data_IF_618687980865
#
_entry.id   IF_618687980865
#
_cell.length_a   1.000
_cell.length_b   1.000
_cell.length_c   1.000
_cell.angle_alpha   90.00
_cell.angle_beta   90.00
_cell.angle_gamma   90.00
#
_symmetry.space_group_name_H-M   'P 1'
#
loop_
_entity.id
_entity.type
_entity.pdbx_description
1 polymer ?
#
# COMPACT_ATOMS: atom_id res chain seq x y z
N UNK A 1 6.95 -36.83 -25.23
CA UNK A 1 6.78 -35.17 -25.69
C UNK A 1 8.28 -34.54 -25.69
N UNK A 2 8.19 -34.42 -26.70
CA UNK A 2 9.76 -33.34 -26.84
C UNK A 2 9.55 -31.73 -26.73
N UNK A 3 10.25 -31.38 -26.19
CA UNK A 3 10.40 -30.17 -25.46
C UNK A 3 10.60 -29.37 -26.84
N UNK A 4 10.22 -28.67 -27.66
CA UNK A 4 10.17 -27.71 -28.85
C UNK A 4 10.72 -26.36 -28.66
N UNK A 5 10.52 -25.78 -27.51
CA UNK A 5 10.62 -24.12 -27.75
C UNK A 5 10.07 -23.97 -26.14
N UNK A 6 11.40 -22.98 -25.40
CA UNK A 6 10.92 -22.02 -24.16
C UNK A 6 10.97 -20.69 -24.55
N UNK A 7 10.09 -19.99 -23.99
CA UNK A 7 9.44 -18.72 -24.04
C UNK A 7 9.50 -18.03 -22.33
N UNK A 8 9.72 -16.63 -23.24
CA UNK A 8 9.19 -15.40 -21.92
C UNK A 8 8.83 -14.46 -22.49
N UNK A 9 8.36 -13.46 -21.59
CA UNK A 9 7.65 -12.12 -22.17
C UNK A 9 8.50 -11.60 -23.11
N UNK A 10 7.88 -10.55 -23.96
CA UNK A 10 8.51 -9.88 -25.33
C UNK A 10 9.80 -9.47 -24.81
N UNK A 11 9.60 -8.45 -23.82
CA UNK A 11 10.47 -7.37 -22.33
C UNK A 11 11.57 -8.01 -21.85
N UNK A 12 11.35 -9.38 -21.85
CA UNK A 12 12.26 -10.52 -21.27
C UNK A 12 13.01 -9.90 -21.44
N UNK A 13 14.25 -9.31 -20.03
CA UNK A 13 15.98 -9.49 -20.24
C UNK A 13 16.74 -10.55 -20.02
N UNK A 14 15.63 -11.95 -20.09
CA UNK A 14 16.55 -13.17 -19.99
C UNK A 14 16.25 -13.63 -21.34
N UNK A 15 14.99 -13.11 -22.50
CA UNK A 15 15.43 -13.67 -23.34
C UNK A 15 16.65 -13.58 -24.30
N UNK A 16 17.06 -14.90 -25.21
CA UNK A 16 18.19 -15.54 -25.87
C UNK A 16 18.98 -16.45 -24.96
N UNK A 17 19.01 -16.30 -23.81
CA UNK A 17 19.84 -17.07 -22.73
C UNK A 17 19.72 -18.02 -22.62
N UNK A 18 20.25 -19.21 -22.42
CA UNK A 18 19.79 -20.78 -22.49
C UNK A 18 19.50 -20.78 -21.13
N UNK A 19 18.24 -21.67 -20.79
CA UNK A 19 17.33 -22.01 -19.59
C UNK A 19 18.67 -22.71 -18.42
N UNK A 20 19.67 -23.40 -18.55
CA UNK A 20 21.20 -23.90 -17.71
C UNK A 20 21.64 -23.16 -17.31
N UNK A 21 21.21 -21.59 -18.08
CA UNK A 21 22.42 -20.48 -17.60
C UNK A 21 21.51 -19.84 -16.54
N UNK A 22 19.84 -19.79 -16.64
CA UNK A 22 19.13 -19.09 -15.63
C UNK A 22 18.99 -20.07 -14.61
N UNK A 23 19.14 -21.25 -14.70
CA UNK A 23 19.22 -22.97 -13.71
C UNK A 23 19.99 -24.11 -13.90
N UNK A 24 21.53 -23.33 -13.08
CA UNK A 24 22.32 -24.04 -13.66
C UNK A 24 22.49 -25.57 -12.94
N UNK A 25 21.19 -25.95 -12.23
CA UNK A 25 20.88 -27.61 -12.18
C UNK A 25 20.50 -28.32 -13.90
N UNK A 26 19.90 -27.84 -14.33
CA UNK A 26 19.74 -28.05 -15.67
C UNK A 26 20.66 -28.63 -16.34
N UNK A 27 22.15 -28.01 -16.03
CA UNK A 27 22.99 -27.69 -17.16
C UNK A 27 23.34 -29.39 -17.52
N UNK A 28 23.44 -29.89 -18.57
CA UNK A 28 23.56 -31.28 -19.67
C UNK A 28 22.26 -32.19 -19.61
N UNK A 29 20.97 -31.46 -18.70
CA UNK A 29 19.75 -31.98 -19.22
C UNK A 29 19.47 -31.66 -19.89
N UNK A 30 19.08 -29.66 -19.73
CA UNK A 30 18.68 -29.26 -21.15
C UNK A 30 18.58 -27.91 -21.24
N UNK A 31 19.19 -27.59 -22.60
CA UNK A 31 20.11 -26.25 -22.76
C UNK A 31 19.66 -25.22 -24.01
N UNK A 32 17.83 -25.36 -23.85
CA UNK A 32 17.67 -24.84 -24.89
C UNK A 32 17.80 -23.09 -24.72
N UNK A 33 17.87 -22.22 -25.47
CA UNK A 33 17.27 -20.85 -25.05
C UNK A 33 15.82 -20.75 -25.02
N UNK A 34 16.14 -19.54 -24.12
CA UNK A 34 14.66 -18.78 -24.13
C UNK A 34 14.17 -17.96 -25.11
N UNK A 35 13.25 -18.00 -25.66
CA UNK A 35 13.04 -16.81 -26.24
C UNK A 35 11.88 -16.19 -26.10
N UNK A 36 12.01 -14.69 -26.61
CA UNK A 36 10.93 -13.55 -26.17
C UNK A 36 9.55 -14.07 -27.26
N UNK A 37 8.39 -13.99 -26.87
CA UNK A 37 7.28 -14.09 -27.36
C UNK A 37 6.08 -13.05 -27.54
N UNK A 38 6.71 -12.85 -29.24
CA UNK A 38 6.54 -11.22 -29.75
C UNK A 38 4.83 -12.02 -30.22
N UNK A 39 5.22 -12.85 -31.02
CA UNK A 39 3.60 -13.37 -31.63
C UNK A 39 3.15 -15.11 -31.01
N UNK A 40 2.12 -15.02 -30.43
CA UNK A 40 1.36 -16.47 -29.82
C UNK A 40 1.15 -17.43 -31.21
N UNK A 41 0.19 -16.33 -31.94
CA UNK A 41 0.01 -17.56 -33.28
C UNK A 41 0.99 -18.20 -33.96
N UNK A 42 1.95 -17.11 -34.34
CA UNK A 42 3.55 -17.95 -34.85
C UNK A 42 3.88 -18.73 -34.28
N UNK A 43 3.99 -18.79 -32.46
CA UNK A 43 4.98 -19.59 -32.30
C UNK A 43 4.05 -21.18 -31.66
N UNK A 44 2.95 -20.82 -32.07
CA UNK A 44 1.74 -22.07 -31.88
C UNK A 44 1.97 -22.94 -33.12
N UNK A 45 2.95 -22.97 -34.43
CA UNK A 45 2.99 -23.40 -35.83
C UNK A 45 4.06 -24.91 -34.94
N UNK A 46 3.31 -26.40 -35.52
CA UNK A 46 4.25 -27.00 -35.09
C UNK A 46 3.87 -28.24 -33.41
N UNK A 47 3.25 -26.94 -32.38
CA UNK A 47 2.96 -27.14 -30.98
C UNK A 47 2.04 -27.66 -30.74
N UNK A 48 1.93 -28.95 -30.23
CA UNK A 48 0.67 -29.78 -29.88
C UNK A 48 0.38 -29.18 -28.82
N UNK A 49 1.02 -29.08 -28.00
CA UNK A 49 0.79 -28.94 -26.16
C UNK A 49 1.43 -27.22 -25.94
N UNK A 50 0.86 -26.40 -25.04
CA UNK A 50 1.18 -25.41 -24.40
C UNK A 50 1.05 -25.61 -22.79
N UNK A 51 2.26 -25.27 -22.02
CA UNK A 51 2.17 -24.86 -20.67
C UNK A 51 2.30 -23.27 -20.40
N UNK A 52 1.51 -22.38 -19.97
CA UNK A 52 1.24 -21.49 -19.21
C UNK A 52 1.62 -21.09 -17.85
N UNK A 53 2.83 -21.07 -17.57
CA UNK A 53 3.38 -20.75 -16.38
C UNK A 53 3.42 -19.60 -15.95
N UNK A 54 2.67 -18.67 -16.41
CA UNK A 54 2.32 -16.68 -16.76
C UNK A 54 1.73 -16.03 -15.18
N UNK A 55 1.83 -14.74 -15.63
CA UNK A 55 0.81 -14.52 -14.59
C UNK A 55 -1.08 -14.66 -15.13
N UNK A 56 -1.91 -14.47 -14.21
CA UNK A 56 -3.35 -14.55 -14.91
C UNK A 56 -3.80 -13.60 -15.65
N UNK A 57 -3.45 -12.45 -16.12
CA UNK A 57 -4.02 -11.75 -17.23
C UNK A 57 -3.27 -11.96 -18.02
N UNK A 58 -1.75 -12.21 -18.22
CA UNK A 58 -1.27 -12.84 -19.55
C UNK A 58 -1.61 -14.39 -20.10
N UNK A 59 -1.82 -15.13 -18.85
CA UNK A 59 -2.72 -16.57 -19.64
C UNK A 59 -3.78 -16.28 -19.95
N UNK A 60 -4.72 -15.21 -19.87
CA UNK A 60 -6.06 -14.88 -19.82
C UNK A 60 -6.61 -14.76 -21.11
N UNK A 61 -4.65 -13.89 -21.48
CA UNK A 61 -4.70 -13.01 -22.96
C UNK A 61 -4.44 -14.51 -24.08
N UNK A 62 -3.14 -15.13 -23.45
CA UNK A 62 -3.05 -15.79 -24.19
C UNK A 62 -3.28 -17.14 -24.36
N UNK A 63 -4.39 -17.76 -24.13
CA UNK A 63 -4.68 -19.25 -23.66
C UNK A 63 -5.27 -18.97 -24.93
N UNK A 64 -6.52 -18.19 -25.36
CA UNK A 64 -7.50 -18.48 -26.71
C UNK A 64 -6.77 -18.46 -28.05
N UNK A 65 -5.38 -17.63 -28.14
CA UNK A 65 -5.03 -17.73 -29.04
C UNK A 65 -4.04 -19.15 -29.63
N UNK A 66 -3.61 -19.68 -28.44
CA UNK A 66 -3.19 -21.29 -28.65
C UNK A 66 -4.21 -22.35 -28.97
N UNK A 67 -5.48 -21.98 -28.29
CA UNK A 67 -6.69 -22.91 -28.04
C UNK A 67 -6.77 -23.06 -29.87
N UNK A 68 -6.98 -21.61 -30.72
CA UNK A 68 -7.69 -21.08 -31.86
C UNK A 68 -6.75 -21.81 -32.88
N UNK A 69 -5.08 -22.29 -32.44
CA UNK A 69 -4.16 -22.92 -33.41
C UNK A 69 -4.60 -24.35 -33.07
N UNK A 70 -5.35 -24.90 -32.51
CA UNK A 70 -5.30 -26.46 -32.17
C UNK A 70 -4.48 -27.00 -31.06
N UNK A 71 -3.87 -26.26 -30.28
CA UNK A 71 -3.17 -26.75 -29.10
C UNK A 71 -3.87 -26.75 -28.04
N UNK A 72 -3.29 -28.06 -27.28
CA UNK A 72 -3.85 -28.04 -25.93
C UNK A 72 -3.17 -27.48 -24.82
N UNK A 73 -3.66 -26.81 -24.16
CA UNK A 73 -2.74 -25.80 -23.32
C UNK A 73 -3.24 -26.16 -21.86
N UNK A 74 -2.22 -26.09 -21.17
CA UNK A 74 -2.14 -26.57 -20.04
C UNK A 74 -2.05 -25.10 -19.26
N UNK A 75 -3.28 -24.32 -18.28
CA UNK A 75 -3.11 -22.62 -17.79
C UNK A 75 -2.19 -23.61 -16.05
N UNK A 76 -1.26 -22.68 -15.89
CA UNK A 76 -1.21 -23.35 -14.62
C UNK A 76 -1.41 -21.70 -13.46
N UNK A 77 -1.82 -20.58 -14.26
CA UNK A 77 -2.41 -19.40 -13.83
C UNK A 77 -3.53 -19.74 -13.08
N UNK A 78 -4.12 -18.77 -12.15
CA UNK A 78 -5.47 -18.98 -11.79
C UNK A 78 -6.68 -18.43 -13.15
N UNK A 79 -6.13 -18.33 -14.62
CA UNK A 79 -7.44 -17.35 -15.18
C UNK A 79 -8.15 -17.89 -15.88
N UNK A 80 -8.42 -19.64 -15.86
CA UNK A 80 -9.47 -20.47 -16.10
C UNK A 80 -9.93 -21.71 -14.81
N UNK A 81 -9.44 -21.44 -13.58
CA UNK A 81 -9.18 -21.92 -13.02
C UNK A 81 -10.72 -22.06 -11.79
N UNK A 82 -11.12 -21.22 -12.43
CA UNK A 82 -13.17 -21.34 -11.38
C UNK A 82 -13.90 -20.80 -12.68
N UNK A 83 -14.59 -21.67 -12.65
CA UNK A 83 -16.12 -21.98 -13.69
C UNK A 83 -17.27 -20.55 -13.52
N UNK A 84 -16.67 -19.16 -12.79
CA UNK A 84 -17.53 -18.55 -12.43
C UNK A 84 -17.34 -17.14 -12.26
N UNK A 85 -17.59 -15.96 -13.64
CA UNK A 85 -16.72 -14.91 -14.43
C UNK A 85 -17.13 -13.99 -12.69
N UNK A 86 -17.79 -14.21 -11.99
CA UNK A 86 -17.75 -13.44 -11.07
C UNK A 86 -17.18 -13.34 -9.95
N UNK A 87 -16.62 -14.47 -10.05
CA UNK A 87 -15.55 -14.85 -9.14
C UNK A 87 -13.72 -14.19 -9.07
N UNK A 88 -13.87 -13.34 -10.72
CA UNK A 88 -12.50 -13.00 -10.79
C UNK A 88 -13.09 -11.45 -10.79
N UNK A 89 -14.04 -11.32 -11.26
CA UNK A 89 -14.43 -9.58 -10.58
C UNK A 89 -14.35 -8.83 -9.48
N UNK A 90 -14.76 -10.20 -8.58
CA UNK A 90 -14.26 -10.09 -7.14
C UNK A 90 -13.26 -10.18 -6.26
N UNK A 91 -12.40 -11.06 -7.17
CA UNK A 91 -11.11 -11.55 -6.13
C UNK A 91 -9.85 -11.05 -7.20
N UNK A 92 -10.22 -11.33 -8.14
CA UNK A 92 -8.87 -10.50 -9.00
C UNK A 92 -8.75 -9.34 -9.93
N UNK A 93 -10.46 -8.61 -9.75
CA UNK A 93 -10.47 -7.24 -9.83
C UNK A 93 -10.26 -6.95 -11.49
N UNK A 94 -10.77 -7.76 -12.68
CA UNK A 94 -10.77 -8.05 -13.54
C UNK A 94 -12.21 -9.09 -14.55
N UNK A 95 -12.51 -8.16 -15.44
CA UNK A 95 -14.04 -8.95 -16.31
C UNK A 95 -13.63 -9.93 -16.93
N UNK A 96 -13.48 -11.37 -16.89
CA UNK A 96 -13.53 -12.43 -17.74
C UNK A 96 -13.82 -12.33 -19.22
N UNK A 97 -13.43 -12.58 -19.77
CA UNK A 97 -13.37 -11.71 -21.58
C UNK A 97 -13.87 -13.09 -22.44
N UNK A 98 -13.24 -14.34 -21.70
CA UNK A 98 -13.79 -15.64 -22.78
C UNK A 98 -14.29 -16.60 -21.88
N UNK A 99 -15.32 -16.06 -21.94
CA UNK A 99 -16.79 -17.16 -21.16
C UNK A 99 -16.77 -18.21 -21.33
N UNK A 100 -17.03 -18.82 -23.25
CA UNK A 100 -17.11 -19.78 -23.74
C UNK A 100 -15.61 -20.84 -23.06
N UNK A 101 -14.59 -20.15 -23.17
CA UNK A 101 -13.51 -20.74 -23.10
C UNK A 101 -13.31 -21.28 -21.11
N UNK A 102 -14.01 -20.22 -20.90
CA UNK A 102 -14.14 -20.46 -18.74
C UNK A 102 -15.15 -21.56 -18.75
N UNK A 103 -16.08 -22.08 -19.51
CA UNK A 103 -16.80 -23.08 -19.37
C UNK A 103 -16.47 -24.38 -19.71
N UNK A 104 -15.35 -24.42 -20.76
CA UNK A 104 -14.86 -25.66 -21.41
C UNK A 104 -13.41 -26.31 -20.63
N UNK A 105 -12.92 -25.13 -19.73
CA UNK A 105 -11.62 -25.14 -18.59
C UNK A 105 -11.92 -26.52 -18.13
N UNK A 106 -11.51 -27.69 -17.96
CA UNK A 106 -11.27 -28.60 -17.20
C UNK A 106 -10.07 -28.48 -15.91
N UNK A 107 -10.78 -28.48 -14.71
CA UNK A 107 -9.49 -28.26 -13.59
C UNK A 107 -9.01 -29.46 -13.61
N UNK A 108 -7.50 -29.47 -13.52
CA UNK A 108 -6.09 -30.40 -13.88
C UNK A 108 -6.00 -31.38 -12.89
N UNK A 109 -6.97 -31.88 -11.85
CA UNK A 109 -6.88 -32.63 -11.15
C UNK A 109 -6.97 -34.10 -11.05
N UNK A 110 -5.58 -34.76 -12.14
CA UNK A 110 -5.91 -36.01 -12.53
C UNK A 110 -6.39 -36.94 -12.18
N UNK A 111 -6.01 -37.26 -10.92
CA UNK A 111 -6.53 -38.47 -9.47
C UNK A 111 -7.79 -38.32 -10.00
N UNK A 112 -8.55 -37.42 -9.86
CA UNK A 112 -10.20 -37.02 -9.25
C UNK A 112 -11.22 -36.80 -11.08
N UNK A 113 -10.44 -36.41 -12.22
CA UNK A 113 -10.63 -35.71 -13.90
C UNK A 113 -10.03 -36.58 -14.45
N UNK A 114 -9.22 -37.72 -14.81
CA UNK A 114 -8.57 -38.46 -15.81
C UNK A 114 -9.35 -37.77 -17.15
N UNK A 115 -10.82 -38.58 -17.19
CA UNK A 115 -11.09 -38.88 -18.25
C UNK A 115 -11.44 -37.59 -19.03
N UNK A 116 -12.23 -36.44 -18.21
CA UNK A 116 -12.57 -34.97 -18.66
C UNK A 116 -10.84 -34.28 -19.03
N UNK A 117 -9.55 -34.71 -18.26
CA UNK A 117 -8.54 -34.32 -18.67
C UNK A 117 -8.27 -34.83 -20.37
N UNK A 118 -8.17 -35.99 -20.28
CA UNK A 118 -7.82 -36.69 -21.46
C UNK A 118 -8.42 -35.96 -22.45
N UNK A 119 -9.96 -35.47 -22.52
CA UNK A 119 -10.79 -35.12 -23.70
C UNK A 119 -10.49 -33.50 -24.13
N UNK A 120 -9.85 -32.83 -23.09
CA UNK A 120 -10.02 -31.43 -22.73
C UNK A 120 -8.84 -30.60 -23.60
N UNK A 121 -9.45 -29.78 -24.25
CA UNK A 121 -8.36 -28.83 -24.86
C UNK A 121 -7.79 -27.63 -23.90
N UNK A 122 -8.62 -27.55 -22.85
CA UNK A 122 -7.86 -26.22 -22.02
C UNK A 122 -7.72 -27.16 -20.25
N UNK A 123 -6.96 -27.14 -19.97
CA UNK A 123 -6.65 -28.03 -18.29
C UNK A 123 -5.89 -26.20 -17.42
N UNK A 124 -7.20 -26.08 -16.60
CA UNK A 124 -6.60 -25.30 -15.68
C UNK A 124 -5.79 -25.93 -14.30
N UNK A 125 -4.74 -26.14 -14.12
CA UNK A 125 -3.53 -27.20 -13.26
C UNK A 125 -3.49 -26.19 -12.31
N UNK A 126 -4.10 -26.75 -11.27
CA UNK A 126 -4.23 -25.85 -9.61
C UNK A 126 -2.69 -26.09 -9.27
N UNK A 127 -2.55 -24.79 -8.19
CA UNK A 127 -1.38 -24.63 -7.63
C UNK A 127 -0.92 -25.94 -6.32
N UNK A 128 0.04 -26.20 -5.59
CA UNK A 128 0.50 -27.02 -4.67
C UNK A 128 -0.57 -27.24 -4.07
N UNK A 129 -0.64 -25.71 -2.83
CA UNK A 129 -1.60 -26.04 -2.09
C UNK A 129 -2.91 -26.16 -2.50
N UNK A 130 -3.59 -26.08 -3.28
CA UNK A 130 -4.87 -26.22 -4.08
C UNK A 130 -4.98 -27.81 -3.94
N UNK A 131 -4.08 -28.22 -4.44
CA UNK A 131 -3.56 -29.80 -5.02
C UNK A 131 -3.59 -30.89 -3.45
N UNK A 132 -2.47 -30.34 -2.64
CA UNK A 132 -2.30 -31.09 -1.75
C UNK A 132 -3.86 -30.77 -0.48
N UNK A 133 -4.37 -30.12 -0.17
CA UNK A 133 -5.66 -29.46 -0.02
C UNK A 133 -6.95 -30.87 -0.58
N UNK A 134 -7.35 -30.55 -1.93
CA UNK A 134 -8.20 -31.00 -2.48
C UNK A 134 -8.02 -32.83 -2.20
N UNK A 135 -6.65 -33.06 -2.62
CA UNK A 135 -6.51 -34.67 -2.83
C UNK A 135 -7.05 -35.09 -1.19
N UNK A 136 -6.46 -34.31 -0.02
CA UNK A 136 -6.14 -35.25 1.59
C UNK A 136 -8.35 -34.90 1.62
N UNK A 137 -9.02 -33.99 1.09
CA UNK A 137 -10.61 -33.53 1.53
C UNK A 137 -11.55 -34.35 0.62
N UNK A 138 -11.45 -34.36 -0.47
CA UNK A 138 -12.11 -34.84 -1.29
C UNK A 138 -12.69 -36.59 -0.87
N UNK A 139 -12.05 -37.22 -0.85
CA UNK A 139 -12.52 -38.54 0.33
C UNK A 139 -13.61 -38.42 1.00
N UNK A 140 -13.31 -37.36 2.02
CA UNK A 140 -13.86 -36.99 3.34
C UNK A 140 -15.17 -36.59 3.03
N UNK A 141 -15.23 -35.84 2.48
CA UNK A 141 -16.40 -35.24 1.73
C UNK A 141 -16.85 -36.01 0.56
N UNK A 142 -16.78 -36.95 -0.51
CA UNK A 142 -17.50 -37.68 -0.43
C UNK A 142 -17.77 -39.47 -0.07
N UNK A 143 -17.27 -38.99 1.51
CA UNK A 143 -17.88 -40.02 2.41
C UNK A 143 -18.74 -39.15 3.31
N UNK A 144 -19.00 -37.97 3.13
CA UNK A 144 -20.04 -37.50 4.28
C UNK A 144 -19.55 -37.54 5.65
N UNK A 145 -18.00 -37.13 5.55
CA UNK A 145 -17.11 -37.47 7.38
C UNK A 145 -17.13 -36.00 7.26
N UNK A 146 -17.20 -34.69 6.56
CA UNK A 146 -17.25 -33.06 7.19
C UNK A 146 -18.41 -32.18 7.09
N UNK A 147 -18.23 -31.67 8.42
CA UNK A 147 -19.91 -31.23 8.56
C UNK A 147 -19.75 -29.97 7.05
N UNK A 148 -20.63 -30.11 6.26
CA UNK A 148 -20.63 -29.14 5.23
C UNK A 148 -21.36 -27.69 5.66
N UNK A 149 -21.40 -27.14 6.90
CA UNK A 149 -21.98 -26.31 7.32
C UNK A 149 -20.64 -25.18 7.85
N UNK A 150 -19.36 -25.89 7.96
CA UNK A 150 -18.20 -25.41 8.23
C UNK A 150 -17.25 -25.50 7.19
N UNK A 151 -16.50 -24.52 7.17
CA UNK A 151 -15.36 -24.34 5.35
C UNK A 151 -13.76 -24.96 6.36
N UNK A 152 -13.76 -25.83 5.53
CA UNK A 152 -12.15 -25.95 6.26
C UNK A 152 -11.09 -25.15 6.30
N UNK A 153 -10.61 -25.14 7.22
CA UNK A 153 -9.41 -23.95 7.51
C UNK A 153 -8.02 -24.62 7.34
N UNK A 154 -6.98 -24.56 6.16
CA UNK A 154 -6.48 -25.45 5.53
C UNK A 154 -4.91 -24.00 6.06
N UNK A 155 -3.91 -24.73 7.02
CA UNK A 155 -2.68 -24.13 7.00
C UNK A 155 -2.01 -24.74 6.35
N UNK A 156 -1.04 -24.02 5.25
CA UNK A 156 -0.07 -24.75 3.72
C UNK A 156 0.80 -23.81 4.22
N UNK A 157 2.56 -24.65 3.90
CA UNK A 157 3.43 -23.86 4.47
C UNK A 157 4.64 -24.30 3.34
N UNK A 158 5.01 -23.56 2.75
CA UNK A 158 6.20 -24.01 1.45
C UNK A 158 7.60 -22.85 1.98
N UNK A 159 8.68 -23.64 1.13
CA UNK A 159 10.14 -23.03 1.25
C UNK A 159 9.91 -22.18 0.01
N UNK A 160 10.99 -21.33 0.19
CA UNK A 160 11.54 -19.75 -0.43
C UNK A 160 11.49 -20.31 -2.16
N UNK A 161 11.06 -21.45 -2.21
CA UNK A 161 11.62 -21.85 -4.01
C UNK A 161 10.81 -21.21 -4.34
N UNK A 162 9.20 -21.16 -4.09
CA UNK A 162 8.57 -20.51 -4.96
C UNK A 162 8.62 -18.38 -5.05
N UNK A 163 9.93 -18.33 -4.35
CA UNK A 163 9.93 -16.79 -4.36
C UNK A 163 10.68 -16.09 -5.59
N UNK A 164 11.07 -17.15 -6.55
CA UNK A 164 11.75 -17.22 -7.36
C UNK A 164 13.37 -16.76 -7.58
N UNK A 165 14.21 -16.29 -8.80
CA UNK A 165 15.34 -16.58 -8.77
C UNK A 165 16.23 -15.26 -8.13
N UNK A 166 15.36 -14.41 -7.76
CA UNK A 166 15.46 -12.81 -7.24
C UNK A 166 16.49 -12.64 -5.98
N UNK A 167 17.30 -12.80 -5.52
CA UNK A 167 18.06 -12.57 -4.56
C UNK A 167 17.07 -11.51 -3.67
N UNK A 168 16.41 -11.84 -2.27
CA UNK A 168 16.01 -10.47 -1.51
C UNK A 168 16.17 -11.01 -0.06
N UNK A 169 16.41 -9.89 1.08
CA UNK A 169 16.72 -10.60 2.41
C UNK A 169 15.61 -11.20 3.13
N UNK A 170 14.33 -11.02 2.75
CA UNK A 170 13.13 -11.66 2.75
C UNK A 170 13.57 -12.87 2.71
N UNK A 171 14.80 -13.91 1.59
CA UNK A 171 14.81 -14.88 1.24
C UNK A 171 15.75 -15.68 1.88
N UNK A 172 16.59 -14.67 2.07
CA UNK A 172 17.68 -15.15 3.07
C UNK A 172 17.96 -15.96 4.31
N UNK A 173 18.28 -17.15 4.36
CA UNK A 173 18.61 -18.41 4.96
C UNK A 173 18.45 -17.78 6.49
N UNK A 174 19.12 -16.96 6.72
CA UNK A 174 19.18 -16.10 8.53
C UNK A 174 18.24 -15.25 8.93
N UNK A 175 17.65 -15.21 7.69
CA UNK A 175 16.07 -13.73 8.08
C UNK A 175 14.50 -14.80 7.66
N UNK A 176 14.57 -16.39 6.62
CA UNK A 176 13.46 -16.44 6.51
C UNK A 176 12.82 -17.03 8.22
N UNK A 177 11.79 -16.66 7.88
CA UNK A 177 10.36 -16.73 9.27
C UNK A 177 9.10 -17.03 8.27
N UNK A 178 7.97 -17.55 9.22
CA UNK A 178 7.21 -17.68 7.92
C UNK A 178 6.54 -16.64 8.30
N UNK A 179 5.73 -16.62 6.90
CA UNK A 179 5.15 -15.28 6.36
C UNK A 179 3.63 -15.51 5.58
N UNK A 180 2.48 -14.96 5.67
CA UNK A 180 1.51 -15.06 5.00
C UNK A 180 1.37 -14.95 3.53
N UNK A 181 1.04 -16.07 2.82
CA UNK A 181 1.51 -15.93 1.64
C UNK A 181 0.30 -15.01 0.89
N UNK A 182 0.70 -14.12 -0.10
CA UNK A 182 -0.86 -13.29 -0.89
C UNK A 182 -2.01 -12.42 -0.19
N UNK A 183 -1.55 -12.46 1.36
CA UNK A 183 -2.25 -11.13 1.91
C UNK A 183 -1.40 -9.81 1.37
N UNK A 184 -2.44 -9.04 0.57
CA UNK A 184 -1.37 -7.39 0.43
C UNK A 184 -1.47 -6.75 1.44
N UNK A 185 0.14 -6.71 2.10
CA UNK A 185 0.44 -6.14 2.83
C UNK A 185 -0.06 -4.48 2.93
N UNK A 186 -0.79 -4.13 3.85
CA UNK A 186 -1.78 -2.72 3.80
C UNK A 186 -0.42 -1.66 3.66
N UNK A 187 -0.10 -1.32 3.24
CA UNK A 187 0.86 -0.08 2.87
C UNK A 187 0.75 0.67 3.81
N UNK A 188 2.14 1.01 4.75
CA UNK A 188 2.17 1.93 5.60
C UNK A 188 1.10 3.17 5.79
N UNK A 189 0.96 3.71 6.92
CA UNK A 189 0.02 4.83 7.83
C UNK A 189 0.60 5.91 7.92
N UNK A 190 0.35 7.26 7.09
CA UNK A 190 0.54 7.85 8.34
C UNK A 190 -0.39 9.71 8.37
N UNK A 191 -0.59 9.28 9.88
CA UNK A 191 -1.57 10.01 10.72
C UNK A 191 -0.71 11.33 10.46
N UNK A 192 -1.13 12.07 10.01
CA UNK A 192 -1.04 13.96 9.99
C UNK A 192 -2.14 14.06 10.95
N UNK A 193 -1.50 14.55 12.48
CA UNK A 193 -2.24 15.26 13.36
C UNK A 193 -2.34 16.88 13.19
N UNK A 194 -3.71 17.22 13.64
CA UNK A 194 -4.13 18.95 13.73
C UNK A 194 -3.44 19.47 14.45
N UNK A 195 -3.20 21.13 14.68
CA UNK A 195 -2.34 21.42 15.77
C UNK A 195 -3.83 21.77 17.23
N UNK A 196 -4.58 21.74 17.04
CA UNK A 196 -5.56 21.85 18.31
C UNK A 196 -5.83 20.45 19.10
N UNK A 197 -4.98 19.68 18.46
CA UNK A 197 -4.87 18.13 19.42
C UNK A 197 -3.74 18.08 20.53
N UNK A 198 -2.73 18.73 20.55
CA UNK A 198 -1.68 19.22 21.12
C UNK A 198 -2.42 19.70 22.66
N UNK A 199 -3.40 20.77 22.45
CA UNK A 199 -3.93 21.12 23.70
C UNK A 199 -4.83 20.68 24.36
N UNK A 200 -5.20 19.45 23.94
CA UNK A 200 -6.43 18.97 24.86
C UNK A 200 -5.79 17.49 25.27
N UNK A 201 -5.63 17.37 26.37
CA UNK A 201 -5.38 16.05 27.20
C UNK A 201 -6.52 15.41 26.72
N UNK A 202 -7.59 15.27 26.59
CA UNK A 202 -8.83 14.43 26.23
C UNK A 202 -8.67 13.87 24.81
N UNK A 203 -8.12 14.74 23.79
CA UNK A 203 -8.44 14.66 22.58
C UNK A 203 -6.79 13.39 22.52
N UNK A 204 -5.74 13.70 23.34
CA UNK A 204 -4.67 12.56 23.08
C UNK A 204 -4.88 11.51 24.06
N UNK A 205 -5.78 11.67 24.94
CA UNK A 205 -6.17 10.19 25.80
C UNK A 205 -7.01 9.54 24.76
N UNK A 206 -8.03 10.00 23.91
CA UNK A 206 -8.92 9.79 22.48
C UNK A 206 -7.35 8.93 21.83
N UNK A 207 -7.04 9.90 21.33
CA UNK A 207 -6.16 8.92 20.09
C UNK A 207 -5.16 7.73 20.43
N UNK A 208 -4.76 7.39 21.54
CA UNK A 208 -3.80 7.13 21.87
C UNK A 208 -4.06 5.64 22.78
N UNK A 209 -5.60 6.00 23.22
CA UNK A 209 -6.49 4.56 23.49
C UNK A 209 -6.79 3.80 22.17
N UNK A 210 -7.50 5.09 20.85
CA UNK A 210 -7.47 4.23 20.08
C UNK A 210 -6.26 3.37 19.15
N UNK A 211 -5.05 4.38 19.41
CA UNK A 211 -3.79 3.66 18.89
C UNK A 211 -3.29 2.15 19.42
N UNK A 212 -3.82 1.98 21.04
CA UNK A 212 -3.55 0.81 21.24
C UNK A 212 -4.40 -0.08 20.95
N UNK A 213 -5.76 0.32 21.34
CA UNK A 213 -6.71 -0.79 20.60
C UNK A 213 -6.71 -1.04 19.12
N UNK A 214 -6.37 0.19 17.98
CA UNK A 214 -6.01 -0.51 16.80
C UNK A 214 -4.30 -1.46 17.04
N UNK A 215 -3.38 -1.63 17.39
CA UNK A 215 -2.56 -2.13 17.64
C UNK A 215 -2.72 -3.57 18.09
N UNK A 216 -3.61 -3.98 18.81
CA UNK A 216 -4.02 -5.36 19.36
C UNK A 216 -4.57 -5.55 18.38
N UNK A 217 -5.95 -5.23 17.64
CA UNK A 217 -6.63 -5.60 16.77
C UNK A 217 -5.66 -5.38 14.82
N UNK A 218 -4.94 -5.18 14.81
CA UNK A 218 -4.74 -4.74 13.04
C UNK A 218 -2.57 -4.78 13.21
N UNK A 219 -2.33 -5.04 12.44
CA UNK A 219 -0.28 -4.94 12.10
C UNK A 219 -0.58 -4.34 11.01
N UNK A 220 -1.12 -2.95 10.70
CA UNK A 220 -0.53 -2.50 9.77
C UNK A 220 0.10 -0.88 10.14
N UNK A 221 1.55 -0.64 9.44
CA UNK A 221 2.43 0.38 9.91
C UNK A 221 2.24 1.40 10.07
N UNK A 222 1.84 2.08 11.07
CA UNK A 222 2.11 3.31 11.86
C UNK A 222 2.78 4.86 11.82
N UNK A 223 2.65 5.49 11.23
CA UNK A 223 3.86 6.40 11.57
C UNK A 223 3.15 8.04 11.72
N UNK A 224 3.36 8.85 12.71
CA UNK A 224 2.52 10.45 13.16
C UNK A 224 2.89 11.22 12.36
N UNK A 225 2.33 11.99 12.39
CA UNK A 225 3.29 13.50 11.79
C UNK A 225 2.85 14.36 12.43
N UNK A 226 3.33 15.62 12.70
CA UNK A 226 2.58 16.62 13.50
C UNK A 226 3.41 17.99 13.42
N UNK A 227 2.38 19.05 13.16
CA UNK A 227 2.59 20.29 13.48
C UNK A 227 2.52 21.04 15.17
N UNK A 228 2.66 21.84 15.48
CA UNK A 228 1.87 22.69 16.50
C UNK A 228 1.72 24.47 16.49
N UNK A 229 0.80 24.70 15.41
CA UNK A 229 0.88 26.12 15.17
C UNK A 229 0.45 27.52 16.69
N UNK A 230 0.04 26.41 17.55
CA UNK A 230 -0.98 26.78 18.56
C UNK A 230 -0.15 27.07 18.86
N UNK A 231 0.64 25.77 19.76
CA UNK A 231 1.80 25.86 20.81
C UNK A 231 3.16 26.92 20.21
N UNK A 232 3.36 27.20 19.03
CA UNK A 232 4.20 27.72 18.92
C UNK A 232 3.46 29.47 19.08
N UNK A 233 2.12 29.86 18.45
CA UNK A 233 1.92 31.15 18.41
C UNK A 233 1.82 31.45 20.10
N UNK A 234 1.64 30.51 21.03
CA UNK A 234 1.60 30.61 22.27
C UNK A 234 3.05 31.14 23.04
N UNK A 235 4.02 30.16 22.41
CA UNK A 235 5.25 30.42 22.49
C UNK A 235 5.28 31.94 22.11
N UNK A 236 5.78 32.38 21.29
CA UNK A 236 5.64 33.45 20.80
C UNK A 236 5.27 34.65 21.13
N UNK A 237 3.92 34.82 21.67
CA UNK A 237 3.20 35.32 22.59
C UNK A 237 4.18 35.74 23.68
N UNK A 238 4.34 34.77 24.78
CA UNK A 238 4.91 34.17 25.57
C UNK A 238 6.85 35.60 25.73
N UNK A 239 7.31 35.14 24.50
CA UNK A 239 8.52 35.46 24.13
C UNK A 239 8.68 37.18 23.21
N UNK A 240 6.88 37.98 23.71
CA UNK A 240 6.52 39.19 22.81
C UNK A 240 7.19 39.37 20.91
N UNK A 241 7.63 38.28 20.66
CA UNK A 241 8.20 38.29 19.49
C UNK A 241 6.46 38.12 18.50
N UNK A 242 7.41 38.36 17.22
CA UNK A 242 6.00 39.10 16.15
C UNK A 242 5.93 37.90 15.38
N UNK A 243 4.00 37.46 15.38
CA UNK A 243 3.89 36.50 14.85
C UNK A 243 3.25 36.99 13.43
N UNK A 244 3.24 36.23 11.97
CA UNK A 244 2.81 36.92 10.73
C UNK A 244 2.69 35.92 9.82
N UNK A 245 1.55 35.74 9.19
CA UNK A 245 1.09 34.60 8.43
C UNK A 245 1.18 35.44 6.74
N UNK A 246 1.72 34.60 5.91
CA UNK A 246 1.53 34.57 4.62
C UNK A 246 0.77 33.86 3.53
N UNK A 247 -0.13 33.90 3.14
CA UNK A 247 -1.27 33.01 2.93
C UNK A 247 -1.10 31.49 3.23
N UNK A 248 -1.47 31.62 4.68
CA UNK A 248 -1.31 30.31 5.49
C UNK A 248 -0.46 29.87 6.13
N UNK A 249 0.97 30.65 5.95
CA UNK A 249 2.25 29.93 6.32
C UNK A 249 2.70 31.02 7.15
N UNK A 250 3.45 30.88 7.78
CA UNK A 250 4.11 31.17 9.08
C UNK A 250 5.43 31.90 8.26
N UNK A 251 5.60 33.19 8.48
CA UNK A 251 6.74 33.52 7.91
C UNK A 251 7.87 33.35 9.16
N UNK A 252 9.08 32.73 8.96
CA UNK A 252 9.84 32.16 9.60
C UNK A 252 11.65 33.30 9.64
N UNK A 253 11.31 34.53 10.49
CA UNK A 253 13.03 34.98 10.72
C UNK A 253 13.59 34.31 10.88
N UNK A 254 15.13 34.60 10.55
CA UNK A 254 16.59 33.97 11.17
C UNK A 254 16.63 33.90 12.67
N UNK A 255 16.15 34.46 13.14
CA UNK A 255 16.19 34.86 14.75
C UNK A 255 14.88 33.80 15.68
N UNK A 256 13.53 33.56 14.66
CA UNK A 256 12.90 32.68 15.23
C UNK A 256 12.82 31.02 15.18
N UNK A 257 13.92 30.54 13.95
CA UNK A 257 13.76 29.22 13.19
C UNK A 257 14.23 28.21 15.00
N UNK A 258 14.96 28.65 15.14
CA UNK A 258 15.46 27.96 16.29
C UNK A 258 14.48 27.57 16.92
N UNK A 259 13.70 28.98 18.34
CA UNK A 259 12.21 28.73 18.81
C UNK A 259 11.49 28.06 18.25
N UNK A 260 11.21 28.03 16.90
CA UNK A 260 10.52 27.19 16.55
C UNK A 260 10.50 25.62 16.47
N UNK A 261 12.05 25.48 15.98
CA UNK A 261 12.52 23.69 16.21
C UNK A 261 12.18 23.53 17.75
N UNK A 262 12.99 24.07 18.40
CA UNK A 262 12.48 23.69 20.02
C UNK A 262 10.78 23.85 20.62
N UNK A 263 9.87 24.22 19.75
CA UNK A 263 8.91 24.58 19.95
C UNK A 263 8.07 22.98 19.85
N UNK A 264 8.60 22.68 18.02
CA UNK A 264 8.18 21.26 17.21
C UNK A 264 8.64 20.21 17.74
N UNK A 265 9.84 20.16 17.54
CA UNK A 265 11.05 18.97 17.71
C UNK A 265 11.06 18.57 18.96
N UNK A 266 10.92 20.05 20.00
CA UNK A 266 11.46 19.55 21.33
C UNK A 266 9.69 19.65 22.17
N UNK A 267 9.43 20.57 22.38
CA UNK A 267 8.18 20.42 23.34
C UNK A 267 6.99 19.66 22.60
N UNK A 268 6.39 19.80 21.75
CA UNK A 268 5.44 19.27 20.68
C UNK A 268 5.47 17.50 20.99
N UNK A 269 6.97 17.53 20.27
CA UNK A 269 7.01 15.65 20.13
C UNK A 269 7.58 15.09 21.09
N UNK A 270 8.18 15.76 22.16
CA UNK A 270 8.33 14.99 23.43
C UNK A 270 7.00 14.82 24.17
N UNK A 271 6.17 16.08 24.00
CA UNK A 271 4.35 15.64 24.45
C UNK A 271 3.96 14.48 24.16
N UNK A 272 3.79 14.09 22.41
CA UNK A 272 3.49 12.90 21.96
C UNK A 272 4.46 11.90 22.86
N UNK A 273 5.66 11.83 22.98
CA UNK A 273 5.99 10.78 23.09
C UNK A 273 5.96 10.40 24.79
N UNK A 274 5.44 11.32 25.69
CA UNK A 274 4.98 11.08 26.97
C UNK A 274 3.40 10.25 26.66
N UNK A 275 2.80 10.72 26.02
CA UNK A 275 1.30 9.90 25.77
C UNK A 275 1.92 8.56 25.23
N UNK A 276 2.50 8.32 24.33
CA UNK A 276 3.05 7.23 23.59
C UNK A 276 3.30 5.88 24.52
N UNK A 277 4.32 6.95 25.77
CA UNK A 277 4.96 5.94 27.03
C UNK A 277 3.75 5.55 28.07
N UNK A 278 3.28 6.85 28.62
CA UNK A 278 2.13 6.66 29.43
C UNK A 278 0.99 5.63 28.67
N UNK A 279 0.71 5.48 27.39
CA UNK A 279 -0.26 4.10 27.01
C UNK A 279 0.68 3.11 26.68
N UNK A 280 1.67 3.25 26.91
CA UNK A 280 2.98 1.38 26.72
C UNK A 280 3.29 1.11 25.48
N UNK A 281 3.30 2.46 23.99
CA UNK A 281 3.85 2.53 22.69
C UNK A 281 5.02 2.70 22.96
N UNK A 282 5.74 1.71 22.22
CA UNK A 282 6.93 2.12 22.22
C UNK A 282 7.41 2.95 20.96
N UNK A 283 7.24 4.72 21.12
CA UNK A 283 7.60 5.20 20.11
C UNK A 283 9.13 6.00 19.75
N UNK A 284 9.57 6.56 18.68
CA UNK A 284 10.58 7.30 18.76
C UNK A 284 10.18 8.57 17.63
N UNK A 285 10.88 9.63 18.77
CA UNK A 285 10.40 10.81 17.88
C UNK A 285 11.52 11.49 17.58
N UNK A 286 11.31 12.29 16.03
CA UNK A 286 12.07 12.32 15.24
C UNK A 286 11.71 13.88 14.09
N UNK A 287 12.98 14.50 13.65
CA UNK A 287 12.75 15.05 12.38
C UNK A 287 12.38 15.13 11.22
N UNK A 288 12.00 15.62 10.54
CA UNK A 288 11.49 15.63 8.89
C UNK A 288 12.38 15.05 8.16
N UNK A 289 13.30 14.86 8.47
CA UNK A 289 14.75 15.03 7.94
C UNK A 289 15.84 14.06 8.04
N UNK A 290 15.74 13.25 9.32
CA UNK A 290 16.36 12.35 10.09
C UNK A 290 16.49 11.24 9.37
N UNK A 291 17.99 10.47 9.20
CA UNK A 291 17.70 9.34 8.47
C UNK A 291 17.54 9.54 6.99
N UNK A 292 17.65 11.07 6.73
CA UNK A 292 17.58 11.35 5.00
C UNK A 292 16.01 10.68 4.61
N UNK A 293 14.91 10.97 5.54
CA UNK A 293 13.41 10.49 5.08
C UNK A 293 13.32 11.66 4.22
N UNK A 294 13.46 12.56 4.25
CA UNK A 294 13.06 13.84 3.57
C UNK A 294 14.24 14.74 3.29
N UNK A 295 14.23 15.60 1.91
CA UNK A 295 14.90 16.33 1.71
C UNK A 295 14.32 18.00 1.66
N UNK A 296 14.87 19.10 1.82
CA UNK A 296 14.34 20.17 2.03
C UNK A 296 14.80 21.38 1.63
N UNK A 297 14.31 22.36 0.79
CA UNK A 297 15.03 23.31 0.54
C UNK A 297 14.12 24.62 0.73
N UNK A 298 14.64 25.84 0.40
CA UNK A 298 13.81 26.98 0.86
C UNK A 298 12.87 27.22 -0.33
N UNK A 299 11.41 27.32 0.42
CA UNK A 299 10.34 27.47 -0.08
C UNK A 299 10.08 28.68 -1.02
N UNK A 300 10.40 30.04 0.08
CA UNK A 300 10.00 31.36 -1.02
C UNK A 300 10.70 32.15 0.10
N UNK A 301 11.76 33.53 -0.83
CA UNK A 301 12.78 33.78 -0.14
C UNK A 301 12.25 35.24 0.72
N UNK A 302 10.59 35.72 0.79
CA UNK A 302 9.81 36.33 1.48
C UNK A 302 9.49 35.76 2.80
N UNK A 303 9.35 34.01 2.54
CA UNK A 303 9.06 33.69 4.17
C UNK A 303 10.11 33.37 5.19
N UNK A 304 11.37 33.71 4.73
CA UNK A 304 12.47 33.70 5.65
C UNK A 304 13.10 31.94 5.11
N UNK A 305 12.52 31.06 6.51
CA UNK A 305 13.33 29.85 6.89
C UNK A 305 11.84 28.74 7.18
N UNK A 306 11.30 29.30 5.97
CA UNK A 306 10.19 27.86 5.39
C UNK A 306 10.82 27.48 4.52
N UNK A 307 10.23 26.06 4.82
CA UNK A 307 10.90 24.47 3.66
C UNK A 307 9.51 24.02 2.60
N UNK A 308 10.28 23.65 1.98
CA UNK A 308 9.38 22.81 0.90
C UNK A 308 10.17 21.45 0.55
N UNK A 309 9.37 20.82 1.61
CA UNK A 309 9.79 19.34 1.40
C UNK A 309 9.76 18.36 0.20
N UNK A 310 10.47 17.34 0.22
CA UNK A 310 10.69 16.43 -0.64
C UNK A 310 10.52 14.85 -0.43
N UNK A 311 9.93 13.75 -1.40
CA UNK A 311 10.48 12.57 -0.76
C UNK A 311 11.78 12.22 -0.73
N UNK A 312 12.69 11.19 0.19
CA UNK A 312 13.68 10.76 0.77
C UNK A 312 13.90 9.61 0.41
N UNK A 313 14.99 8.85 1.74
CA UNK A 313 15.08 7.29 2.28
C UNK A 313 13.87 7.02 2.92
N UNK A 314 13.13 5.66 2.69
CA UNK A 314 12.83 4.87 3.82
C UNK A 314 13.34 4.25 4.47
N UNK A 315 14.27 4.20 4.64
CA UNK A 315 15.16 3.10 5.12
C UNK A 315 15.25 3.22 6.39
N UNK A 316 15.46 4.09 7.61
CA UNK A 316 15.49 4.23 8.84
C UNK A 316 13.72 4.27 9.28
N UNK A 317 12.40 5.01 8.45
CA UNK A 317 11.69 4.87 8.74
C UNK A 317 11.24 2.88 9.02
N UNK A 318 11.40 2.48 7.66
CA UNK A 318 11.35 0.87 7.56
C UNK A 318 11.68 0.58 8.34
N UNK A 319 13.31 0.73 9.21
CA UNK A 319 13.92 0.00 9.93
C UNK A 319 13.14 -0.07 11.75
N UNK A 320 12.52 1.22 11.74
CA UNK A 320 11.88 1.32 13.23
C UNK A 320 10.51 0.59 12.72
N UNK A 321 9.85 0.72 11.65
CA UNK A 321 8.57 -0.31 11.89
C UNK A 321 8.45 -1.40 12.11
N UNK A 322 9.64 -2.17 11.13
CA UNK A 322 10.00 -3.25 11.44
C UNK A 322 10.42 -3.76 12.72
N UNK A 323 11.11 -2.97 13.28
CA UNK A 323 11.40 -3.40 14.81
C UNK A 323 10.29 -2.70 16.00
N UNK A 324 8.63 -2.42 15.39
CA UNK A 324 7.58 -2.51 15.72
C UNK A 324 7.68 -1.22 16.67
N UNK A 325 8.69 -0.02 16.54
CA UNK A 325 8.16 1.38 16.52
C UNK A 325 7.45 2.27 16.43
N UNK A 326 6.49 2.91 16.88
CA UNK A 326 6.06 3.91 16.79
C UNK A 326 6.56 5.05 16.10
N UNK A 327 7.09 5.84 14.85
CA UNK A 327 7.47 7.14 14.76
C UNK A 327 6.58 8.28 14.74
N UNK A 328 6.97 9.20 15.41
CA UNK A 328 6.42 10.87 15.89
C UNK A 328 7.28 11.63 15.13
N UNK A 329 6.94 12.54 14.17
CA UNK A 329 7.70 13.17 13.21
C UNK A 329 7.15 14.53 13.57
N UNK A 330 7.92 15.37 13.98
CA UNK A 330 7.95 16.69 13.65
C UNK A 330 8.40 17.65 12.45
N UNK A 331 7.42 18.07 12.35
CA UNK A 331 7.94 18.85 10.91
C UNK A 331 8.66 20.13 10.81
N UNK A 332 9.63 19.92 11.30
CA UNK A 332 11.23 20.67 10.99
C UNK A 332 11.91 19.86 10.35
N UNK A 333 12.58 20.81 9.11
CA UNK A 333 13.48 20.42 7.99
C UNK A 333 14.97 21.12 8.27
N UNK A 334 15.68 20.57 7.89
CA UNK A 334 17.35 20.77 7.37
C UNK A 334 17.30 20.71 5.85
N UNK A 335 18.32 21.42 5.49
CA UNK A 335 18.63 21.92 4.00
C UNK A 335 20.00 21.32 4.03
N UNK A 336 20.44 20.81 2.88
CA UNK A 336 21.93 20.47 2.26
C UNK A 336 22.67 21.51 2.87
N UNK A 337 22.52 22.43 2.82
CA UNK A 337 23.54 23.23 3.82
C UNK A 337 23.55 23.20 4.89
N UNK A 338 22.75 22.68 5.88
CA UNK A 338 22.72 22.78 7.63
C UNK A 338 21.68 23.64 8.00
N UNK A 339 21.05 24.49 7.08
CA UNK A 339 19.66 25.24 7.79
C UNK A 339 18.53 24.89 7.98
N UNK A 340 18.23 25.14 9.55
CA UNK A 340 16.86 24.51 9.89
C UNK A 340 15.89 25.29 8.97
N UNK A 341 14.56 23.98 8.50
CA UNK A 341 13.45 24.83 8.01
C UNK A 341 12.10 24.98 8.70
N UNK A 342 11.38 25.72 8.77
CA UNK A 342 10.52 25.31 9.40
C UNK A 342 9.12 24.71 8.22
N UNK A 343 8.65 23.24 8.18
CA UNK A 343 7.52 22.88 7.40
C UNK A 343 6.39 22.89 7.37
N UNK A 344 5.17 23.24 6.15
CA UNK A 344 4.09 22.62 6.64
C UNK A 344 3.93 21.56 6.80
N UNK A 345 3.34 21.32 7.76
CA UNK A 345 3.27 19.62 8.39
C UNK A 345 1.91 18.95 7.50
N UNK A 346 1.05 19.24 6.46
CA UNK A 346 0.05 18.58 5.72
C UNK A 346 1.44 18.44 4.61
N UNK A 347 2.43 19.09 4.12
CA UNK A 347 3.37 19.27 3.05
C UNK A 347 4.44 17.95 3.76
N UNK A 348 4.89 18.31 5.00
CA UNK A 348 5.60 17.36 5.34
C UNK A 348 5.53 15.55 5.41
N UNK A 349 3.99 15.69 6.17
CA UNK A 349 2.83 13.75 5.70
C UNK A 349 2.81 13.37 4.37
N UNK A 350 2.75 14.50 3.51
CA UNK A 350 2.79 14.36 1.86
C UNK A 350 4.07 13.63 1.10
N UNK A 351 5.32 14.40 1.68
CA UNK A 351 6.52 13.70 1.55
C UNK A 351 6.93 12.42 2.22
N UNK A 352 6.60 12.39 3.64
CA UNK A 352 6.75 10.68 4.31
C UNK A 352 6.05 10.16 3.75
N UNK A 353 5.18 10.43 2.92
CA UNK A 353 3.98 9.06 2.38
C UNK A 353 4.24 8.85 0.94
N UNK A 354 5.10 9.90 0.22
CA UNK A 354 5.54 9.37 -1.07
C UNK A 354 7.06 8.53 -0.42
N UNK A 355 7.72 8.74 0.18
CA UNK A 355 8.61 8.24 0.95
C UNK A 355 8.85 6.76 0.98
N UNK A 356 7.42 7.01 2.00
CA UNK A 356 7.15 5.19 2.13
C UNK A 356 6.09 4.69 1.31
N UNK A 357 5.85 5.08 0.34
CA UNK A 357 4.89 4.35 -0.24
C UNK A 357 3.14 4.17 0.45
N UNK A 358 3.01 5.00 1.72
CA UNK A 358 2.16 5.00 2.72
C UNK A 358 0.75 5.98 2.10
N UNK A 359 -0.56 5.67 2.96
CA UNK A 359 -1.44 6.20 2.83
C UNK A 359 -1.57 7.90 3.75
N UNK A 360 -2.32 8.38 3.29
CA UNK A 360 -2.33 9.90 4.61
C UNK A 360 -3.17 9.85 4.64
N UNK A 361 -3.73 10.01 6.26
CA UNK A 361 -5.06 10.93 6.67
C UNK A 361 -4.61 11.90 7.38
N UNK A 362 -5.03 12.83 7.21
CA UNK A 362 -5.13 14.08 7.97
C UNK A 362 -6.48 14.27 9.18
N UNK A 363 -5.97 14.16 9.90
CA UNK A 363 -6.51 13.97 11.31
C UNK A 363 -7.11 15.21 11.86
N UNK A 364 -7.92 15.87 12.21
CA UNK A 364 -8.41 16.99 12.58
C UNK A 364 -9.78 17.23 13.66
N UNK A 365 -10.04 18.37 14.12
CA UNK A 365 -11.14 18.42 14.84
C UNK A 365 -12.44 18.25 14.01
N UNK A 366 -12.70 18.09 12.56
CA UNK A 366 -13.73 18.12 11.82
C UNK A 366 -14.35 16.65 11.17
N UNK A 367 -15.62 16.26 11.39
CA UNK A 367 -15.71 14.91 10.99
C UNK A 367 -15.59 14.93 9.74
N UNK A 368 -15.81 15.52 8.73
CA UNK A 368 -15.38 15.34 7.64
C UNK A 368 -15.54 16.98 6.75
N UNK A 369 -16.13 16.83 5.51
CA UNK A 369 -16.89 18.02 4.59
C UNK A 369 -18.41 17.80 4.62
N UNK A 370 -18.87 18.34 4.40
CA UNK A 370 -20.25 18.97 5.12
C UNK A 370 -20.91 19.29 3.59
N UNK A 371 -21.74 18.87 2.80
CA UNK A 371 -22.86 19.28 2.15
C UNK A 371 -23.33 20.43 2.19
N UNK A 372 -23.95 21.05 1.36
CA UNK A 372 -25.20 22.60 1.77
C UNK A 372 -26.47 22.00 2.83
N UNK A 373 -26.47 20.66 3.19
CA UNK A 373 -27.36 20.17 4.30
C UNK A 373 -26.99 19.75 5.42
N UNK A 374 -25.38 20.36 5.46
CA UNK A 374 -24.73 19.71 6.81
C UNK A 374 -24.09 18.16 6.77
N UNK A 375 -24.61 17.30 5.65
CA UNK A 375 -24.66 15.99 5.85
C UNK A 375 -23.03 15.66 5.25
N UNK A 376 -22.45 15.06 5.51
CA UNK A 376 -20.52 14.67 5.20
C UNK A 376 -20.63 13.75 4.38
N UNK A 377 -20.12 14.60 2.98
CA UNK A 377 -19.37 13.82 1.54
C UNK A 377 -18.75 12.55 2.44
N UNK A 378 -19.06 11.64 1.86
CA UNK A 378 -18.23 10.41 1.98
C UNK A 378 -16.58 10.10 0.85
N UNK A 379 -17.22 11.22 -0.16
CA UNK A 379 -16.17 11.41 -1.25
C UNK A 379 -15.79 12.39 -2.17
N UNK A 380 -15.16 12.74 -2.13
CA UNK A 380 -14.88 14.34 -3.02
C UNK A 380 -13.64 13.82 -3.97
N UNK A 381 -13.93 14.27 -5.02
CA UNK A 381 -13.22 14.67 -6.81
C UNK A 381 -12.50 16.08 -6.13
N UNK A 382 -11.58 16.57 -7.18
CA UNK A 382 -11.31 17.76 -7.29
C UNK A 382 -12.24 18.96 -8.10
N UNK A 383 -13.14 18.67 -9.05
CA UNK A 383 -13.73 18.84 -9.48
C UNK A 383 -14.99 19.36 -8.45
N UNK A 384 -15.21 18.35 -7.75
CA UNK A 384 -16.45 18.71 -7.13
C UNK A 384 -16.63 19.44 -5.70
N UNK A 385 -14.81 19.75 -5.62
CA UNK A 385 -14.10 20.07 -4.84
C UNK A 385 -14.51 21.99 -4.82
N UNK A 386 -14.12 22.10 -6.56
CA UNK A 386 -14.27 23.74 -7.04
C UNK A 386 -15.76 23.87 -6.92
N UNK A 387 -16.40 22.81 -7.36
CA UNK A 387 -18.45 23.31 -7.54
C UNK A 387 -18.64 24.05 -5.86
N UNK A 388 -18.19 23.20 -5.18
CA UNK A 388 -18.94 23.49 -3.55
C UNK A 388 -18.10 24.10 -3.21
N UNK A 389 -16.73 24.99 -3.33
CA UNK A 389 -16.03 26.39 -2.94
C UNK A 389 -16.54 27.35 -3.91
N UNK A 390 -17.04 27.35 -4.79
CA UNK A 390 -17.52 28.57 -5.75
C UNK A 390 -19.17 28.66 -5.35
N UNK A 391 -19.94 27.49 -5.14
CA UNK A 391 -21.11 27.89 -4.59
C UNK A 391 -20.95 28.26 -3.30
N UNK A 392 -19.95 28.53 -2.56
CA UNK A 392 -19.89 29.31 -1.20
C UNK A 392 -20.15 28.20 0.06
N UNK A 393 -20.22 26.92 -0.18
CA UNK A 393 -20.80 25.92 0.71
C UNK A 393 -19.96 25.23 1.71
N UNK A 394 -18.23 25.35 0.90
CA UNK A 394 -16.76 25.69 1.65
C UNK A 394 -16.36 26.52 1.78
N UNK A 395 -16.30 27.17 2.69
CA UNK A 395 -15.51 28.64 3.62
C UNK A 395 -14.50 28.17 4.35
N UNK A 396 -13.80 29.34 4.19
CA UNK A 396 -12.67 29.78 5.14
C UNK A 396 -11.53 29.02 5.31
N UNK A 397 -11.50 28.28 6.23
CA UNK A 397 -10.37 27.19 6.79
C UNK A 397 -10.44 26.01 6.42
N UNK A 398 -12.16 25.51 5.61
CA UNK A 398 -12.10 24.22 5.23
C UNK A 398 -11.28 24.47 3.62
N UNK A 399 -11.55 25.29 3.02
CA UNK A 399 -10.96 25.37 1.76
C UNK A 399 -9.08 25.29 1.81
N UNK A 400 -8.77 25.96 2.67
CA UNK A 400 -7.11 25.57 2.93
C UNK A 400 -6.89 24.05 3.20
N UNK A 401 -7.79 23.22 3.80
CA UNK A 401 -8.13 21.47 4.19
C UNK A 401 -8.11 21.01 3.29
N UNK A 402 -9.28 21.62 2.30
CA UNK A 402 -9.68 20.64 1.24
C UNK A 402 -8.70 20.84 -0.13
N UNK A 403 -8.26 22.00 -0.58
CA UNK A 403 -6.92 22.19 -1.04
C UNK A 403 -5.61 21.42 -0.62
N UNK A 404 -5.28 21.75 0.57
CA UNK A 404 -4.24 21.02 0.99
C UNK A 404 -4.10 19.16 0.67
N UNK A 405 -5.92 19.14 1.03
CA UNK A 405 -5.76 16.96 0.89
C UNK A 405 -5.99 16.56 -0.72
N UNK A 406 -6.15 17.46 -1.50
CA UNK A 406 -6.75 17.31 -2.82
C UNK A 406 -5.07 17.52 -3.53
N UNK A 407 -4.16 17.99 -2.94
CA UNK A 407 -3.00 18.67 -3.39
C UNK A 407 -2.18 17.17 -3.07
N UNK A 408 -2.24 17.04 -1.72
CA UNK A 408 -1.89 15.40 -0.93
C UNK A 408 -2.02 14.37 -1.76
N UNK A 409 -3.02 14.20 -2.15
CA UNK A 409 -3.93 12.99 -3.24
C UNK A 409 -3.15 13.23 -4.44
N UNK A 410 -3.15 13.79 -5.37
CA UNK A 410 -2.54 14.33 -6.78
C UNK A 410 -1.12 14.10 -6.58
N UNK A 411 -0.30 14.51 -5.54
CA UNK A 411 1.28 14.26 -5.27
C UNK A 411 1.65 12.39 -5.31
N UNK A 412 0.18 12.18 -4.24
CA UNK A 412 0.69 10.47 -4.30
C UNK A 412 -0.15 9.36 -4.92
N UNK A 413 -0.67 10.19 -5.96
CA UNK A 413 -1.41 9.50 -7.25
C UNK A 413 -2.78 7.98 -6.19
N UNK A 414 -2.98 8.49 -5.20
CA UNK A 414 -4.10 7.60 -3.88
C UNK A 414 -4.87 8.87 -3.59
N UNK A 415 -5.64 8.23 -3.00
CA UNK A 415 -6.92 9.15 -1.97
C UNK A 415 -6.00 9.25 -0.74
N UNK A 416 -6.69 10.45 0.23
CA UNK A 416 -6.30 10.98 1.21
C UNK A 416 -7.60 10.81 2.09
N UNK A 417 -7.71 10.32 3.47
CA UNK A 417 -9.06 10.41 4.34
C UNK A 417 -8.47 11.89 5.18
N UNK A 418 -9.39 12.86 4.95
CA UNK A 418 -9.49 13.53 6.18
C UNK A 418 -11.15 13.16 7.14
N UNK A 419 -10.42 13.17 8.40
CA UNK A 419 -11.68 12.75 9.20
C UNK A 419 -11.04 13.54 11.03
N UNK A 420 -12.03 12.66 11.88
CA UNK A 420 -12.14 13.57 13.05
C UNK A 420 -11.30 12.46 14.19
N UNK A 421 -10.60 12.92 14.82
CA UNK A 421 -10.32 12.42 16.16
C UNK A 421 -11.51 12.24 17.47
N UNK A 422 -12.98 12.80 16.97
CA UNK A 422 -13.52 12.99 18.34
C UNK A 422 -14.57 11.53 18.19
N UNK A 423 -14.43 10.79 17.45
CA UNK A 423 -14.81 9.70 17.20
C UNK A 423 -14.15 8.34 17.47
N UNK A 424 -13.21 8.60 18.72
CA UNK A 424 -12.18 7.61 18.57
C UNK A 424 -13.09 6.30 18.86
N UNK A 425 -13.85 5.61 18.83
CA UNK A 425 -14.89 4.41 18.53
C UNK A 425 -14.46 3.61 17.17
N UNK A 426 -14.03 4.91 16.46
CA UNK A 426 -14.23 4.63 15.07
C UNK A 426 -12.48 4.49 14.09
N UNK A 427 -11.40 5.21 15.11
CA UNK A 427 -10.29 5.43 14.63
C UNK A 427 -9.48 4.23 14.10
N UNK A 428 -9.45 2.93 15.05
CA UNK A 428 -9.48 1.85 14.79
C UNK A 428 -9.59 1.36 13.53
N UNK A 429 -10.92 1.45 12.91
CA UNK A 429 -11.19 1.30 11.63
C UNK A 429 -10.63 1.50 10.16
N UNK A 430 -10.68 3.29 10.87
CA UNK A 430 -9.95 4.21 9.99
C UNK A 430 -8.58 4.27 9.51
N UNK A 431 -7.98 3.55 10.80
CA UNK A 431 -6.52 3.46 10.64
C UNK A 431 -6.09 2.25 9.92
N UNK A 432 -7.38 1.44 9.61
CA UNK A 432 -7.13 -0.32 9.28
C UNK A 432 -7.71 0.14 7.16
N UNK A 433 -8.03 1.42 7.17
CA UNK A 433 -8.49 1.78 5.82
C UNK A 433 -9.91 1.84 5.59
N UNK A 434 -11.09 1.63 6.81
CA UNK A 434 -12.06 1.81 6.67
C UNK A 434 -12.68 3.69 6.51
N UNK A 435 -13.39 3.97 5.21
CA UNK A 435 -13.11 5.39 5.10
C UNK A 435 -14.49 6.22 6.05
N UNK A 436 -14.18 6.80 7.42
CA UNK A 436 -15.26 7.37 8.21
C UNK A 436 -14.89 8.88 8.26
N UNK A 437 -14.24 9.05 7.17
CA UNK A 437 -14.19 10.94 7.37
C UNK A 437 -14.61 10.92 5.56
N UNK A 438 -14.68 12.09 5.04
CA UNK A 438 -14.28 12.01 3.77
C UNK A 438 -12.72 11.98 2.74
N UNK A 439 -13.28 10.69 1.83
CA UNK A 439 -12.19 10.36 1.28
C UNK A 439 -11.92 11.14 -0.11
N UNK A 440 -10.65 12.41 -0.56
CA UNK A 440 -10.05 12.64 -1.32
C UNK A 440 -9.66 11.68 -2.46
N UNK A 441 -10.13 11.72 -3.74
CA UNK A 441 -9.87 11.00 -4.84
C UNK A 441 -8.66 11.75 -5.46
N UNK A 442 -7.65 11.59 -6.36
CA UNK A 442 -6.30 11.62 -6.87
C UNK A 442 -6.90 12.29 -8.36
#
# INVERSE_FOLDING_TARGET
>A
MNLTALAVSAQSVDAGKRISDLHPQLKGIIDLPVQALTDAAEAAKGIDVVFLATDHKVSHDLAPVFLAAGCVVFDLSGAFRVQDAEFYRRYYGFEHQHADWLAQAVYGLAEFQAERVKQAQLIAVPGCYPTASQLALKPLVDAQLLNTDLWPVINAVSGVSGAGRKASLTSSFCEVSLQPYGTKAMNPLIIKLGGVLLDSEEALERLFTALVAYREQYQRPLVIVHGGGCLVDDLMKKLALPVVKKNGLRVTPADQIDIITGALAGSANKTLLAWAKKHAINAVGLCLVDGGMSTVTQLDESLGYVGKAQAGSADLPNALLSAGYLPIVSSIGITEQGDLMNVNADQAATALAETLGADLILLSDVSGILDAKGQRIAEMTAQKAEQLIAKGIITDGMIVKVNAALDAARALGRPVDIASWRHADQLPALFNGTPIGTRILA
#
